data_IF_812900146841
#
_entry.id   IF_812900146841
#
_cell.length_a   1.000
_cell.length_b   1.000
_cell.length_c   1.000
_cell.angle_alpha   90.00
_cell.angle_beta   90.00
_cell.angle_gamma   90.00
#
_symmetry.space_group_name_H-M   'P 1'
#
loop_
_entity.id
_entity.type
_entity.pdbx_description
1 polymer ?
#
# COMPACT_ATOMS: atom_id res chain seq x y z
N UNK A 1 -34.24 -4.32 -6.98
CA UNK A 1 -32.94 -3.97 -6.55
C UNK A 1 -31.88 -3.29 -7.10
N UNK A 2 -31.93 -1.76 -7.38
CA UNK A 2 -30.45 -1.04 -7.80
C UNK A 2 -29.52 -1.08 -7.79
N UNK A 3 -28.76 -1.87 -8.54
CA UNK A 3 -27.10 -1.79 -8.95
C UNK A 3 -26.50 -1.23 -9.55
N UNK A 4 -27.05 0.43 -9.35
CA UNK A 4 -26.37 1.13 -10.34
C UNK A 4 -25.43 1.87 -9.09
N UNK A 5 -24.26 2.20 -9.53
CA UNK A 5 -22.99 3.04 -8.45
C UNK A 5 -23.71 4.41 -8.86
N UNK A 6 -23.61 4.89 -7.94
CA UNK A 6 -24.22 6.39 -7.24
C UNK A 6 -23.37 7.07 -7.32
N UNK A 7 -22.96 7.54 -8.37
CA UNK A 7 -21.89 8.72 -8.91
C UNK A 7 -22.89 9.98 -8.11
N UNK A 8 -22.13 10.43 -6.84
CA UNK A 8 -23.08 11.69 -6.15
C UNK A 8 -22.26 12.83 -7.17
N UNK A 9 -22.82 13.22 -7.56
CA UNK A 9 -22.32 14.40 -8.97
C UNK A 9 -21.98 15.82 -8.49
N UNK A 10 -22.71 15.78 -7.80
CA UNK A 10 -23.22 17.55 -6.90
C UNK A 10 -22.92 18.58 -6.09
N UNK A 11 -21.93 17.53 -5.25
CA UNK A 11 -21.20 18.67 -4.38
C UNK A 11 -20.39 17.91 -3.66
N UNK A 12 -19.22 18.43 -3.16
CA UNK A 12 -18.14 18.29 -2.18
C UNK A 12 -18.41 18.12 -1.30
N UNK A 13 -18.51 16.81 -1.07
CA UNK A 13 -18.74 15.83 0.83
C UNK A 13 -17.97 16.05 1.30
N UNK A 14 -17.72 16.32 2.54
CA UNK A 14 -16.85 16.30 3.14
C UNK A 14 -16.19 14.92 3.49
N UNK A 15 -15.00 14.43 3.37
CA UNK A 15 -14.31 12.88 3.56
C UNK A 15 -15.27 11.50 4.27
N UNK A 16 -15.64 12.30 5.86
CA UNK A 16 -16.72 11.71 6.33
C UNK A 16 -17.68 10.99 5.79
N UNK A 17 -18.21 11.88 4.47
CA UNK A 17 -19.18 10.64 3.52
C UNK A 17 -18.66 10.22 2.70
N UNK A 18 -17.49 10.04 1.92
CA UNK A 18 -16.90 9.35 1.36
C UNK A 18 -17.04 8.25 1.48
N UNK A 19 -17.17 6.86 1.26
CA UNK A 19 -17.36 5.57 1.21
C UNK A 19 -15.86 4.88 0.89
N UNK A 20 -15.61 5.59 -0.44
CA UNK A 20 -14.26 5.14 -0.86
C UNK A 20 -12.78 6.62 -0.52
N UNK A 21 -12.78 7.25 0.43
CA UNK A 21 -12.05 7.83 1.07
C UNK A 21 -10.94 6.62 1.70
N UNK A 22 -9.72 7.08 1.75
CA UNK A 22 -8.62 5.74 1.83
C UNK A 22 -8.96 5.78 3.76
N UNK A 23 -9.18 4.56 3.91
CA UNK A 23 -9.34 4.46 5.42
C UNK A 23 -8.32 3.89 6.00
N UNK A 24 -7.60 4.59 7.15
CA UNK A 24 -6.74 3.76 7.98
C UNK A 24 -6.77 2.26 8.59
N UNK A 25 -8.27 2.34 8.93
CA UNK A 25 -8.42 0.48 8.97
C UNK A 25 -8.36 -0.38 8.66
N UNK A 26 -8.54 -0.76 7.23
CA UNK A 26 -7.82 -1.67 7.15
C UNK A 26 -6.52 -2.15 6.56
N UNK A 27 -5.51 -1.26 6.62
CA UNK A 27 -4.01 -0.91 6.41
C UNK A 27 -3.70 -1.61 7.96
N UNK A 28 -4.48 -1.02 8.82
CA UNK A 28 -3.93 -0.80 10.36
C UNK A 28 -4.26 -2.31 10.80
N UNK A 29 -5.15 -2.62 10.38
CA UNK A 29 -5.30 -4.57 10.81
C UNK A 29 -5.17 -5.41 10.00
N UNK A 30 -4.46 -5.15 8.72
CA UNK A 30 -3.80 -5.65 7.74
C UNK A 30 -2.41 -5.55 8.63
N UNK A 31 -1.81 -4.91 9.03
CA UNK A 31 -0.53 -4.94 9.77
C UNK A 31 -0.91 -5.92 10.87
N UNK A 32 -2.06 -5.75 11.56
CA UNK A 32 -1.65 -6.54 12.75
C UNK A 32 -1.84 -8.07 12.23
N UNK A 33 -3.15 -8.50 12.00
CA UNK A 33 -2.89 -9.75 10.99
C UNK A 33 -2.20 -10.28 10.00
N UNK A 34 -0.91 -9.09 9.73
CA UNK A 34 0.31 -9.87 8.79
C UNK A 34 1.42 -10.10 10.09
N UNK A 35 1.02 -9.26 11.38
CA UNK A 35 2.44 -9.82 12.36
C UNK A 35 1.47 -11.45 13.00
N UNK A 36 0.52 -11.57 13.44
CA UNK A 36 -0.08 -12.77 13.52
C UNK A 36 -0.07 -13.81 12.85
N UNK A 37 -0.29 -13.43 11.60
CA UNK A 37 -0.08 -14.78 10.61
C UNK A 37 1.66 -14.96 10.11
N UNK A 38 2.56 -14.18 10.17
CA UNK A 38 3.90 -14.37 10.11
C UNK A 38 4.26 -15.06 12.07
N UNK A 39 4.05 -14.87 12.66
CA UNK A 39 3.96 -15.08 13.89
C UNK A 39 3.82 -17.09 13.72
N UNK A 40 2.45 -17.13 13.38
CA UNK A 40 1.81 -18.85 12.89
C UNK A 40 2.75 -19.29 12.45
N UNK A 41 3.01 -18.79 10.82
CA UNK A 41 4.18 -18.89 10.12
C UNK A 41 5.22 -19.78 10.44
N UNK A 42 6.18 -18.85 11.66
CA UNK A 42 7.07 -19.22 12.11
C UNK A 42 7.13 -20.08 13.40
N UNK A 43 5.75 -20.41 13.70
CA UNK A 43 5.38 -21.18 14.76
C UNK A 43 5.25 -22.99 14.23
N UNK A 44 4.74 -23.15 13.05
CA UNK A 44 4.64 -24.07 12.27
C UNK A 44 6.04 -24.58 11.28
N UNK A 45 7.03 -23.56 11.49
CA UNK A 45 8.36 -24.60 11.69
C UNK A 45 8.94 -24.44 13.00
N UNK A 46 8.57 -24.49 14.15
CA UNK A 46 8.95 -24.52 15.65
C UNK A 46 10.55 -23.56 15.39
N UNK A 47 10.21 -22.48 14.58
CA UNK A 47 11.12 -21.05 14.91
C UNK A 47 10.41 -19.79 15.30
N UNK A 48 9.58 -20.29 15.94
CA UNK A 48 8.81 -18.91 16.76
C UNK A 48 9.70 -18.56 18.18
N UNK A 49 9.77 -17.22 18.13
CA UNK A 49 10.11 -16.65 19.23
C UNK A 49 9.94 -15.34 19.19
N UNK A 50 9.42 -14.40 20.41
CA UNK A 50 9.05 -13.35 21.10
C UNK A 50 9.90 -12.28 20.11
N UNK A 51 11.14 -12.79 20.07
CA UNK A 51 12.13 -11.70 19.27
C UNK A 51 11.86 -12.03 17.91
N UNK A 52 11.86 -12.85 17.20
CA UNK A 52 11.52 -12.60 15.89
C UNK A 52 10.58 -12.23 15.67
N UNK A 53 9.37 -12.38 16.20
CA UNK A 53 8.24 -11.57 15.94
C UNK A 53 8.45 -10.57 16.35
N UNK A 54 9.01 -9.79 17.15
CA UNK A 54 9.58 -8.01 17.42
C UNK A 54 10.33 -7.64 16.48
N UNK A 55 11.33 -8.04 15.98
CA UNK A 55 11.94 -8.24 14.79
C UNK A 55 10.89 -7.96 13.51
N UNK A 56 10.31 -8.41 13.53
CA UNK A 56 9.50 -8.46 11.96
C UNK A 56 8.57 -7.20 12.11
N UNK A 57 7.97 -7.38 13.42
CA UNK A 57 7.21 -5.81 13.37
C UNK A 57 7.80 -4.43 13.48
N UNK A 58 8.99 -4.33 13.95
CA UNK A 58 9.90 -3.79 13.52
C UNK A 58 10.36 -2.89 12.35
N UNK A 59 10.80 -4.29 11.63
CA UNK A 59 11.31 -3.70 10.39
C UNK A 59 10.01 -3.70 9.50
N UNK A 60 8.64 -4.26 9.35
CA UNK A 60 7.18 -3.78 8.82
C UNK A 60 7.39 -2.62 8.74
N UNK A 61 7.06 -2.29 10.67
CA UNK A 61 6.77 -0.67 10.68
C UNK A 61 8.00 0.38 10.12
N UNK A 62 9.43 0.34 10.32
CA UNK A 62 10.51 1.11 10.15
C UNK A 62 10.22 1.08 8.00
N UNK A 63 10.11 -0.03 7.29
CA UNK A 63 9.83 -0.08 5.99
C UNK A 63 8.49 1.07 5.71
N UNK A 64 7.63 0.83 6.48
CA UNK A 64 6.31 1.73 5.98
C UNK A 64 6.74 2.95 6.60
N UNK A 65 6.88 3.26 7.61
CA UNK A 65 7.85 4.76 7.75
C UNK A 65 8.42 5.05 6.73
N UNK A 66 9.32 4.46 6.27
CA UNK A 66 10.59 4.81 5.43
C UNK A 66 9.93 5.45 4.14
N UNK A 67 8.84 4.24 3.27
CA UNK A 67 7.92 5.16 2.41
C UNK A 67 7.30 5.75 2.87
N UNK A 68 7.05 6.17 3.79
CA UNK A 68 5.79 7.19 3.84
C UNK A 68 6.76 8.81 3.92
N UNK A 69 7.83 8.62 4.49
CA UNK A 69 8.71 9.75 4.45
C UNK A 69 9.48 10.36 3.23
N UNK A 70 9.65 8.78 2.48
CA UNK A 70 10.26 9.18 0.98
C UNK A 70 9.36 9.45 0.15
N UNK A 71 8.16 9.33 0.31
CA UNK A 71 7.03 10.28 -0.62
C UNK A 71 6.91 11.01 -0.27
N UNK A 72 6.82 11.89 1.06
CA UNK A 72 6.94 13.50 1.43
C UNK A 72 7.98 14.02 1.11
N UNK A 73 9.04 13.41 1.39
CA UNK A 73 10.45 14.18 0.59
C UNK A 73 10.26 14.09 -0.67
N UNK A 74 10.33 13.17 -0.91
CA UNK A 74 9.39 13.55 -2.94
C UNK A 74 8.72 14.52 -3.13
N UNK A 75 7.70 14.61 -2.21
CA UNK A 75 6.56 15.49 -2.99
C UNK A 75 7.26 17.08 -2.58
N UNK A 76 8.21 16.96 -1.22
CA UNK A 76 8.63 18.66 -1.24
C UNK A 76 9.42 18.68 -1.58
N UNK A 77 10.74 17.50 -2.50
CA UNK A 77 11.93 18.20 -3.32
C UNK A 77 11.47 18.57 -5.07
N UNK A 78 10.01 17.74 -4.90
CA UNK A 78 9.60 18.49 -6.38
C UNK A 78 8.29 19.40 -6.43
N UNK A 79 8.68 20.54 -4.99
CA UNK A 79 7.90 21.28 -4.45
C UNK A 79 6.34 21.42 -5.11
N UNK A 80 5.83 20.11 -5.35
CA UNK A 80 4.63 19.95 -5.07
C UNK A 80 3.81 19.83 -4.51
N UNK A 81 2.99 21.16 -4.21
CA UNK A 81 1.47 21.59 -3.59
C UNK A 81 1.23 20.02 -3.54
N UNK A 82 0.46 19.38 -2.75
CA UNK A 82 -0.30 18.58 -2.50
C UNK A 82 -0.41 18.47 -0.82
N UNK A 83 -2.33 18.52 -1.07
CA UNK A 83 -2.93 18.83 0.40
C UNK A 83 -2.76 17.26 0.55
N UNK A 84 -2.76 15.99 -0.13
CA UNK A 84 -2.27 14.78 0.63
C UNK A 84 -1.96 15.11 1.88
N UNK A 85 -2.90 14.68 2.43
CA UNK A 85 -2.37 14.36 4.56
C UNK A 85 -1.75 13.21 4.56
N UNK A 86 -0.31 13.33 4.99
CA UNK A 86 0.12 12.01 5.72
C UNK A 86 -0.43 10.56 6.01
N UNK A 87 -1.90 10.62 6.39
CA UNK A 87 -2.52 9.67 7.10
C UNK A 87 -3.06 9.19 6.03
N UNK A 88 -3.34 9.48 4.37
CA UNK A 88 -3.68 9.21 3.30
C UNK A 88 -2.40 8.08 2.89
N UNK A 89 -1.09 8.77 2.31
CA UNK A 89 0.05 8.05 2.06
C UNK A 89 0.37 6.85 3.17
N UNK A 90 0.24 7.01 4.44
CA UNK A 90 0.14 5.81 5.39
C UNK A 90 -0.95 4.76 4.85
N UNK A 91 -2.04 5.17 4.67
CA UNK A 91 -2.98 4.14 3.69
C UNK A 91 -2.76 3.42 2.62
N UNK A 92 -2.46 4.22 1.70
CA UNK A 92 -2.23 3.68 0.56
C UNK A 92 -0.21 2.75 0.73
N UNK A 93 0.09 3.04 1.47
CA UNK A 93 1.25 2.31 1.95
C UNK A 93 1.00 0.92 2.62
N UNK A 94 0.35 1.02 3.07
CA UNK A 94 -0.03 -0.05 4.23
C UNK A 94 -1.26 -1.22 3.37
N UNK A 95 -1.77 -1.33 2.42
CA UNK A 95 -2.85 -1.76 1.52
C UNK A 95 -2.37 -2.94 1.52
N UNK A 96 -0.81 -2.72 1.05
CA UNK A 96 0.31 -4.34 0.55
C UNK A 96 -0.23 -5.23 1.77
N UNK A 97 -0.30 -5.01 3.25
CA UNK A 97 -0.45 -6.12 3.64
C UNK A 97 -1.22 -7.29 3.75
N UNK A 98 -2.51 -6.47 2.94
CA UNK A 98 -3.23 -7.43 2.56
C UNK A 98 -2.93 -8.70 1.39
N UNK A 99 -2.01 -8.16 0.61
CA UNK A 99 -1.46 -9.27 -0.29
C UNK A 99 -0.70 -9.91 -0.08
N UNK A 100 0.10 -9.48 1.05
CA UNK A 100 1.35 -10.01 2.09
C UNK A 100 0.34 -11.42 2.88
N UNK A 101 -0.48 -10.97 3.51
CA UNK A 101 -1.17 -11.82 4.13
C UNK A 101 -1.83 -13.46 3.33
N UNK A 102 -2.29 -12.83 2.23
CA UNK A 102 -3.08 -13.67 1.41
C UNK A 102 -1.61 -14.91 0.53
N UNK A 103 -0.55 -13.61 0.23
CA UNK A 103 0.71 -14.95 -0.14
C UNK A 103 1.17 -15.88 1.21
N UNK A 104 0.94 -15.33 2.49
CA UNK A 104 1.43 -16.40 3.17
C UNK A 104 0.36 -17.04 4.03
N UNK A 105 -1.09 -17.12 4.26
CA UNK A 105 -2.14 -18.27 4.18
C UNK A 105 -2.11 -19.25 2.78
N UNK A 106 -1.71 -18.83 1.32
CA UNK A 106 -1.37 -19.83 0.59
C UNK A 106 -0.24 -20.46 0.58
N UNK A 107 0.67 -19.68 1.43
CA UNK A 107 1.69 -20.73 1.60
C UNK A 107 2.16 -21.64 2.67
N UNK A 108 1.04 -21.40 3.51
CA UNK A 108 0.72 -22.49 4.65
C UNK A 108 -0.27 -23.67 4.09
N UNK A 109 -1.06 -23.34 3.17
CA UNK A 109 -2.09 -24.23 2.75
C UNK A 109 -1.44 -25.15 1.13
N UNK A 110 -0.64 -24.31 0.71
CA UNK A 110 -0.69 -25.29 -0.32
C UNK A 110 1.38 -25.03 -0.67
N UNK A 111 1.71 -24.85 -0.15
CA UNK A 111 3.63 -24.97 0.24
C UNK A 111 4.14 -23.54 -0.78
N UNK A 112 4.88 -23.88 -1.17
CA UNK A 112 5.91 -22.75 -1.48
C UNK A 112 4.99 -22.42 -3.09
N UNK A 113 5.18 -23.42 -3.92
CA UNK A 113 4.08 -23.03 -4.78
C UNK A 113 3.19 -21.95 -4.22
N UNK A 114 1.99 -22.05 -3.77
CA UNK A 114 1.10 -21.61 -3.30
C UNK A 114 1.24 -20.02 -3.03
N UNK A 115 2.40 -20.37 -2.26
CA UNK A 115 3.13 -18.51 -1.71
C UNK A 115 3.61 -17.96 -3.30
N UNK A 116 4.10 -18.71 -3.93
CA UNK A 116 5.09 -17.95 -5.09
C UNK A 116 3.85 -17.41 -6.08
N UNK A 117 2.37 -18.35 -6.63
CA UNK A 117 1.61 -17.71 -7.29
C UNK A 117 0.75 -16.88 -7.19
N UNK A 118 0.07 -16.55 -5.38
CA UNK A 118 -0.66 -15.99 -4.74
C UNK A 118 0.08 -14.37 -4.64
N UNK A 119 1.59 -14.73 -4.24
CA UNK A 119 2.21 -13.26 -3.89
C UNK A 119 2.43 -12.68 -5.12
N UNK A 120 2.85 -13.50 -6.31
CA UNK A 120 2.89 -12.28 -7.45
C UNK A 120 1.69 -12.10 -8.29
N UNK A 121 0.59 -12.74 -7.93
CA UNK A 121 -0.46 -11.75 -8.11
C UNK A 121 -1.00 -10.20 -7.58
N UNK A 122 -1.01 -11.21 -6.20
CA UNK A 122 -1.13 -9.69 -5.33
C UNK A 122 0.29 -8.65 -5.68
N UNK A 123 1.39 -8.67 -5.83
CA UNK A 123 2.11 -7.54 -6.43
C UNK A 123 2.29 -7.20 -7.31
N UNK A 124 1.45 -7.76 -8.47
CA UNK A 124 0.98 -7.09 -9.83
C UNK A 124 -0.26 -6.49 -9.10
N UNK A 125 -1.22 -7.27 -8.61
CA UNK A 125 -2.84 -5.94 -8.13
C UNK A 125 -2.26 -4.72 -7.51
N UNK A 126 -0.95 -5.15 -6.36
CA UNK A 126 -0.39 -3.33 -5.41
C UNK A 126 -0.06 -2.83 -6.65
N UNK A 127 0.94 -2.96 -7.26
CA UNK A 127 1.63 -2.18 -8.23
C UNK A 127 0.14 -1.53 -9.35
N UNK A 128 -0.53 -2.25 -9.83
CA UNK A 128 -1.43 -1.81 -10.54
C UNK A 128 -2.54 -0.27 -9.53
N UNK A 129 -3.11 -1.05 -8.68
CA UNK A 129 -3.83 -0.07 -7.64
C UNK A 129 -3.00 1.05 -7.03
N UNK A 130 -1.85 0.72 -6.59
CA UNK A 130 -0.97 2.45 -6.12
C UNK A 130 -1.10 3.06 -7.33
N UNK A 131 -0.43 2.82 -8.87
CA UNK A 131 -0.48 3.84 -9.63
C UNK A 131 -1.82 3.88 -9.89
N UNK A 132 -3.26 3.39 -9.75
CA UNK A 132 -4.36 4.00 -10.08
C UNK A 132 -4.89 5.34 -8.88
N UNK A 133 -4.73 4.50 -8.00
CA UNK A 133 -4.93 5.02 -6.40
C UNK A 133 -4.51 6.74 -6.72
N UNK A 134 -2.57 6.68 -6.45
CA UNK A 134 -2.40 7.83 -6.57
C UNK A 134 -2.17 8.52 -7.31
N UNK A 135 -2.12 8.48 -9.04
CA UNK A 135 -2.26 9.34 -10.21
C UNK A 135 -3.65 9.77 -9.94
N UNK A 136 -4.64 9.12 -9.54
CA UNK A 136 -5.64 9.90 -9.53
C UNK A 136 -6.07 11.13 -8.72
N UNK A 137 -5.56 10.75 -7.66
CA UNK A 137 -4.99 12.24 -6.45
C UNK A 137 -4.34 12.91 -7.09
N UNK A 138 -3.16 12.69 -7.67
CA UNK A 138 -1.98 13.44 -7.76
C UNK A 138 -2.63 14.49 -8.90
N UNK A 139 -3.74 13.78 -10.35
CA UNK A 139 -3.62 14.60 -11.11
C UNK A 139 -5.39 15.17 -10.74
N UNK A 140 -6.23 14.68 -10.07
CA UNK A 140 -7.60 15.89 -9.26
C UNK A 140 -6.84 17.19 -8.81
N UNK A 141 -5.67 16.74 -8.12
CA UNK A 141 -4.96 17.65 -7.42
C UNK A 141 -4.43 19.07 -8.56
N UNK A 142 -3.82 18.60 -9.65
CA UNK A 142 -3.19 19.37 -10.55
C UNK A 142 -4.42 20.05 -11.55
N UNK A 143 -5.67 19.05 -10.94
CA UNK A 143 -7.05 20.33 -11.81
C UNK A 143 -7.28 21.36 -11.17
N UNK A 144 -7.31 20.98 -10.19
CA UNK A 144 -7.97 21.82 -8.66
C UNK A 144 -6.30 23.20 -8.91
N UNK A 145 -5.67 22.64 -9.04
CA UNK A 145 -4.43 23.83 -8.88
C UNK A 145 -4.64 24.47 -10.12
N UNK A 146 -4.82 24.62 -11.28
CA UNK A 146 -5.19 25.54 -12.56
C UNK A 146 -3.93 25.17 -13.44
N UNK A 147 -2.99 24.64 -12.85
CA UNK A 147 -1.85 24.24 -14.00
C UNK A 147 -2.15 23.60 -15.33
N UNK A 148 -1.83 24.12 -16.36
CA UNK A 148 -1.57 23.39 -17.91
C UNK A 148 -1.23 21.94 -17.37
N UNK A 149 -2.08 20.87 -18.00
CA UNK A 149 -2.08 19.66 -17.88
C UNK A 149 -0.38 18.73 -18.84
N UNK A 150 0.08 20.11 -19.31
CA UNK A 150 1.54 19.33 -20.13
C UNK A 150 2.62 20.21 -20.06
N UNK A 151 3.08 20.20 -18.55
CA UNK A 151 4.28 20.78 -17.66
C UNK A 151 5.00 19.59 -17.59
N UNK A 152 6.53 20.16 -17.70
CA UNK A 152 7.88 18.68 -16.85
C UNK A 152 7.30 18.57 -15.73
N UNK A 153 6.52 19.36 -14.68
CA UNK A 153 5.87 18.71 -13.23
C UNK A 153 4.82 17.78 -13.32
N UNK A 154 4.29 17.48 -14.19
CA UNK A 154 3.24 16.43 -14.19
C UNK A 154 3.90 15.25 -14.44
N UNK A 155 5.22 15.48 -15.53
CA UNK A 155 6.04 14.27 -16.09
C UNK A 155 6.59 13.87 -14.66
N UNK A 156 7.66 14.44 -13.53
CA UNK A 156 8.04 14.01 -12.45
C UNK A 156 6.97 13.44 -11.72
N UNK A 157 5.42 13.92 -11.31
CA UNK A 157 4.78 13.23 -10.52
C UNK A 157 4.47 12.03 -10.95
N UNK A 158 4.37 11.94 -12.33
CA UNK A 158 4.12 10.49 -12.77
C UNK A 158 5.41 9.58 -12.68
N UNK A 159 6.63 10.03 -12.69
CA UNK A 159 8.03 9.33 -12.27
C UNK A 159 8.11 8.82 -11.06
N UNK A 160 7.52 9.72 -10.08
CA UNK A 160 7.60 9.86 -8.69
C UNK A 160 6.12 8.23 -8.36
N UNK A 161 5.56 8.62 -9.07
CA UNK A 161 4.02 7.45 -8.68
C UNK A 161 4.22 6.21 -9.47
N UNK A 162 5.73 6.15 -10.10
CA UNK A 162 6.23 4.65 -10.81
C UNK A 162 6.71 4.41 -10.06
N UNK A 163 7.57 4.89 -9.52
CA UNK A 163 9.38 4.44 -8.39
C UNK A 163 7.75 4.04 -7.37
N UNK A 164 7.37 4.76 -6.69
CA UNK A 164 6.51 3.97 -5.50
C UNK A 164 6.00 2.76 -5.56
N UNK A 165 4.89 2.61 -6.32
CA UNK A 165 4.79 1.45 -6.96
C UNK A 165 5.66 0.54 -7.65
N UNK A 166 6.63 0.84 -7.93
CA UNK A 166 7.89 -0.14 -8.09
C UNK A 166 8.49 -0.69 -6.85
N UNK A 167 8.51 0.15 -6.46
CA UNK A 167 9.14 -0.03 -4.46
C UNK A 167 8.11 -1.34 -4.23
N UNK A 168 6.80 -1.21 -4.26
CA UNK A 168 5.69 -1.98 -3.59
C UNK A 168 6.00 -3.44 -3.72
N UNK A 169 6.22 -4.44 -4.76
CA UNK A 169 6.55 -5.84 -5.08
C UNK A 169 8.01 -6.03 -4.43
N UNK A 170 8.92 -5.54 -4.55
CA UNK A 170 10.31 -6.05 -3.77
C UNK A 170 9.78 -6.11 -1.74
N UNK A 171 9.45 -5.12 -1.59
CA UNK A 171 9.27 -4.77 -0.15
C UNK A 171 8.20 -5.77 0.05
N UNK A 172 7.23 -6.28 -0.74
CA UNK A 172 6.50 -7.80 -0.29
C UNK A 172 6.85 -8.78 -0.15
N UNK A 173 7.72 -8.75 -1.25
CA UNK A 173 8.55 -10.14 -1.00
C UNK A 173 9.95 -10.25 -0.10
N UNK A 174 10.57 -9.02 0.19
CA UNK A 174 11.58 -8.78 1.04
C UNK A 174 10.95 -9.59 2.79
N UNK A 175 9.54 -8.93 3.17
CA UNK A 175 9.49 -9.21 3.82
C UNK A 175 8.65 -10.33 4.40
N UNK A 176 7.96 -11.03 3.62
CA UNK A 176 7.85 -12.38 3.42
C UNK A 176 8.39 -13.55 3.31
N UNK A 177 9.51 -13.55 2.24
CA UNK A 177 10.03 -14.57 1.60
C UNK A 177 11.13 -15.61 2.90
N UNK A 178 11.21 -14.90 3.81
CA UNK A 178 12.03 -15.62 5.08
C UNK A 178 11.19 -16.40 6.22
N UNK A 179 9.83 -16.07 6.52
CA UNK A 179 8.68 -16.59 6.78
C UNK A 179 8.40 -17.94 6.16
N UNK A 180 8.35 -18.44 5.19
CA UNK A 180 7.97 -19.70 4.68
C UNK A 180 9.43 -20.42 4.56
N UNK A 181 9.46 -21.44 5.06
CA UNK A 181 11.13 -22.62 5.21
C UNK A 181 11.01 -23.15 4.22
#
# INVERSE_FOLDING_TARGET
QDWQVRYQQDTPVAPRFDVNAPDLYIPAMAFITYLLVAGLALGTQNRFSPDSLGLQASSALAWLLLEVLGVLLGLYLLSIASDLAPVDLLAFAGYKYVGMILGLVAGLLFGRSGYYVVLSWCCLSTFVFTIRSLRLKLLSEAAAEGVPVRGARNQLRMYLTMGIAAAQPPLMYWLTHHLLG
#
